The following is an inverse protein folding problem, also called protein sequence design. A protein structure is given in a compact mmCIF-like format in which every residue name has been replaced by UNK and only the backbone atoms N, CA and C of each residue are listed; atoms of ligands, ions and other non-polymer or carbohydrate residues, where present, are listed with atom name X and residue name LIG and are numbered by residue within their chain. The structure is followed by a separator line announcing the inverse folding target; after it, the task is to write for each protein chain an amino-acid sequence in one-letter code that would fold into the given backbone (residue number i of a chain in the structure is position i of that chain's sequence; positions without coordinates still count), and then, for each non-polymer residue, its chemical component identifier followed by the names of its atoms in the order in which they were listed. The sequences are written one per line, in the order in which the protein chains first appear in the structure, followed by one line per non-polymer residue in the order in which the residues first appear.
data_IF_268404142064
#
_entry.id   IF_268404142064
#
_cell.length_a   1.000
_cell.length_b   1.000
_cell.length_c   1.000
_cell.angle_alpha   90.00
_cell.angle_beta   90.00
_cell.angle_gamma   90.00
#
_symmetry.space_group_name_H-M   'P 1'
#
loop_
_entity.id
_entity.type
_entity.pdbx_description
1 polymer ?
#
# COMPACT_ATOMS: atom_id res chain seq x y z
N UNK A 1 -6.14 -12.95 -8.05
CA UNK A 1 -6.95 -11.86 -7.51
C UNK A 1 -7.13 -10.99 -7.46
N UNK A 2 -8.32 -9.93 -7.75
CA UNK A 2 -7.77 -8.71 -7.39
C UNK A 2 -7.85 -8.05 -6.19
N UNK A 3 -7.18 -7.04 -5.95
CA UNK A 3 -6.91 -6.69 -4.49
C UNK A 3 -8.49 -5.93 -4.69
N UNK A 4 -9.00 -6.09 -3.57
CA UNK A 4 -9.87 -5.64 -2.70
C UNK A 4 -10.35 -4.83 -1.62
N UNK A 5 -9.78 -4.09 -1.32
CA UNK A 5 -9.53 -2.53 -0.56
C UNK A 5 -10.81 -2.35 0.20
N UNK A 6 -10.75 -1.97 1.38
CA UNK A 6 -12.28 -1.21 1.87
C UNK A 6 -12.08 -0.12 1.55
N UNK A 7 -13.11 0.90 1.90
CA UNK A 7 -13.28 2.32 1.99
C UNK A 7 -12.42 3.04 2.76
N UNK A 8 -12.43 2.98 3.98
CA UNK A 8 -10.99 3.34 4.40
C UNK A 8 -10.48 3.18 4.31
N UNK A 9 -9.04 2.28 3.66
CA UNK A 9 -8.36 2.14 3.18
C UNK A 9 -8.23 3.22 1.98
N UNK A 10 -9.12 2.73 0.93
CA UNK A 10 -8.76 4.27 0.11
C UNK A 10 -9.25 5.44 0.34
N UNK A 11 -9.40 5.82 1.12
CA UNK A 11 -9.83 7.29 2.16
C UNK A 11 -8.09 7.58 2.17
N UNK A 12 -7.43 6.69 2.50
CA UNK A 12 -6.34 7.47 3.32
C UNK A 12 -5.60 7.06 2.28
N UNK A 13 -5.27 6.18 1.35
CA UNK A 13 -4.28 6.25 0.10
C UNK A 13 -4.69 7.61 -0.19
N UNK A 14 -6.12 7.79 -0.86
CA UNK A 14 -6.24 9.05 -1.34
C UNK A 14 -5.69 10.38 -0.65
N UNK A 15 -5.51 10.52 0.71
CA UNK A 15 -5.30 11.56 1.54
C UNK A 15 -3.85 11.57 1.08
N UNK A 16 -2.76 10.30 1.53
CA UNK A 16 -1.73 9.95 1.05
C UNK A 16 -1.21 10.83 -0.42
N UNK A 17 -1.21 10.62 -0.97
CA UNK A 17 -1.48 11.25 -2.49
C UNK A 17 -1.58 12.54 -2.47
N UNK A 18 -2.51 12.93 -1.67
CA UNK A 18 -2.87 14.65 -1.78
C UNK A 18 -1.99 15.09 -0.79
N UNK A 19 -1.17 15.05 0.30
CA UNK A 19 -0.49 14.85 1.02
C UNK A 19 1.11 14.61 -0.16
N UNK A 20 1.46 13.60 -0.77
CA UNK A 20 2.89 13.58 -0.87
C UNK A 20 3.18 13.81 -2.40
N UNK A 21 1.68 14.10 -3.17
CA UNK A 21 1.55 14.40 -4.62
C UNK A 21 2.23 13.29 -4.99
N UNK A 22 1.72 12.35 -4.94
CA UNK A 22 2.62 10.97 -5.45
C UNK A 22 1.39 9.82 -5.32
N UNK A 23 1.77 9.26 -6.35
CA UNK A 23 0.90 8.07 -6.93
C UNK A 23 1.11 7.01 -6.30
N UNK A 24 -0.01 6.13 -5.53
CA UNK A 24 0.54 4.59 -4.69
C UNK A 24 0.12 3.47 -6.01
N UNK A 25 1.62 2.66 -6.46
CA UNK A 25 1.44 1.30 -7.15
C UNK A 25 1.73 0.30 -6.52
N UNK A 26 0.25 -0.95 -7.07
CA UNK A 26 0.29 -2.16 -6.15
C UNK A 26 0.91 -3.07 -6.95
N UNK A 27 1.74 -4.14 -6.52
CA UNK A 27 2.86 -4.77 -6.89
C UNK A 27 2.55 -6.17 -6.64
N UNK A 28 1.99 -7.25 -6.86
CA UNK A 28 1.68 -8.63 -6.68
C UNK A 28 3.10 -8.99 -6.88
N UNK A 29 3.24 -10.09 -5.82
CA UNK A 29 5.19 -11.09 -5.65
C UNK A 29 4.42 -12.16 -4.72
N UNK A 30 4.84 -13.22 -5.77
CA UNK A 30 4.95 -14.57 -4.77
C UNK A 30 5.74 -14.39 -3.40
N UNK A 31 6.89 -13.97 -4.03
CA UNK A 31 8.46 -14.26 -3.01
C UNK A 31 8.27 -13.06 -2.44
N UNK A 32 7.81 -12.82 -1.35
CA UNK A 32 7.79 -11.66 -0.69
C UNK A 32 8.14 -12.45 0.83
N UNK A 33 9.13 -12.19 1.83
CA UNK A 33 9.25 -12.85 3.34
C UNK A 33 7.53 -12.36 4.21
N UNK A 34 7.24 -11.54 3.61
CA UNK A 34 5.89 -11.01 4.62
C UNK A 34 4.43 -10.98 4.32
N UNK A 35 3.61 -10.86 4.38
CA UNK A 35 2.14 -10.86 3.33
C UNK A 35 2.04 -9.99 2.50
N UNK A 36 2.36 -8.51 3.24
CA UNK A 36 2.31 -7.34 2.50
C UNK A 36 3.74 -6.31 2.95
N UNK A 37 4.36 -5.79 2.11
CA UNK A 37 4.98 -4.58 2.75
C UNK A 37 4.32 -2.69 2.16
N UNK A 38 4.62 -1.83 2.57
CA UNK A 38 4.66 -0.71 2.44
C UNK A 38 6.11 0.13 1.80
N UNK A 39 6.07 0.70 0.72
CA UNK A 39 7.48 1.57 0.88
C UNK A 39 6.98 2.88 -0.05
N UNK A 40 7.31 3.57 1.22
CA UNK A 40 6.93 5.04 0.92
C UNK A 40 8.07 5.62 0.06
N UNK A 41 7.27 6.70 -0.98
CA UNK A 41 8.05 7.33 -1.54
C UNK A 41 9.39 8.61 -1.47
N UNK A 42 10.39 7.79 -1.28
CA UNK A 42 11.18 9.13 -0.84
C UNK A 42 11.09 10.41 -1.85
N UNK A 43 12.00 11.33 -1.50
CA UNK A 43 11.85 12.58 -2.45
C UNK A 43 12.36 12.02 -4.18
N UNK A 44 13.09 11.29 -3.95
CA UNK A 44 13.32 10.74 -5.76
C UNK A 44 13.07 9.47 -6.20
N UNK A 45 11.60 8.95 -5.16
CA UNK A 45 11.04 8.30 -5.91
C UNK A 45 9.59 8.52 -6.30
N UNK A 46 8.77 8.61 -7.46
CA UNK A 46 7.74 8.57 -8.33
C UNK A 46 6.39 8.48 -7.72
N UNK A 47 6.43 7.53 -6.83
CA UNK A 47 5.23 6.81 -6.17
C UNK A 47 5.46 5.84 -5.35
N UNK A 48 4.67 5.93 -4.42
CA UNK A 48 4.54 4.97 -3.23
C UNK A 48 4.61 3.28 -3.62
N UNK A 49 5.00 2.52 -3.03
CA UNK A 49 4.87 0.82 -3.36
C UNK A 49 3.96 0.18 -2.49
N UNK A 50 3.34 -0.94 -2.86
CA UNK A 50 2.40 -1.54 -2.28
C UNK A 50 2.96 -3.14 -2.72
N UNK A 51 3.37 -3.63 -2.00
CA UNK A 51 4.07 -5.21 -2.39
C UNK A 51 3.08 -5.71 -1.60
N UNK A 52 2.42 -6.94 -2.53
CA UNK A 52 1.96 -7.99 -1.81
C UNK A 52 1.81 -9.14 -2.17
N UNK A 53 1.40 -10.27 -1.64
CA UNK A 53 1.22 -12.11 -1.53
C UNK A 53 -0.07 -11.72 -2.96
N UNK A 54 0.05 -13.16 -3.87
CA UNK A 54 -0.91 -13.35 -4.66
C UNK A 54 -1.93 -13.99 -3.05
N UNK A 55 -1.98 -14.85 -2.47
CA UNK A 55 -2.73 -15.32 -1.22
C UNK A 55 -2.54 -13.90 -0.45
N UNK A 56 -3.08 -13.19 -0.26
CA UNK A 56 -3.58 -12.54 0.56
C UNK A 56 -4.88 -12.32 1.19
N UNK A 57 -4.96 -11.95 2.55
CA UNK A 57 -6.12 -12.22 3.68
C UNK A 57 -5.98 -10.71 3.58
N UNK A 58 -7.51 -10.05 4.20
CA UNK A 58 -7.95 -8.80 4.50
C UNK A 58 -6.93 -8.02 5.79
N UNK A 59 -6.00 -8.97 5.94
CA UNK A 59 -4.33 -8.29 6.41
C UNK A 59 -4.15 -6.83 5.87
N UNK A 60 -4.14 -7.20 4.47
CA UNK A 60 -3.62 -5.93 3.71
C UNK A 60 -4.10 -4.47 3.93
N UNK A 61 -5.45 -4.35 4.09
CA UNK A 61 -5.98 -3.39 4.84
C UNK A 61 -5.45 -2.95 6.22
N UNK A 62 -4.92 -3.59 7.00
CA UNK A 62 -4.45 -3.47 7.99
C UNK A 62 -3.38 -3.22 7.76
N UNK A 63 -2.36 -3.67 7.28
CA UNK A 63 -1.06 -3.49 7.15
C UNK A 63 -1.11 -1.64 5.76
N UNK A 64 -1.94 -1.34 5.30
CA UNK A 64 -1.77 -0.30 4.86
C UNK A 64 -1.98 0.95 5.64
N UNK A 65 -3.10 0.51 6.50
CA UNK A 65 -3.78 1.50 7.14
C UNK A 65 -2.32 1.49 8.12
N UNK A 66 -2.04 0.85 8.89
CA UNK A 66 -1.07 1.28 10.00
C UNK A 66 0.12 1.49 9.28
N UNK A 67 1.01 1.18 8.09
CA UNK A 67 1.97 2.16 7.64
C UNK A 67 1.87 3.46 7.26
N UNK A 68 0.82 3.78 6.76
CA UNK A 68 0.05 5.20 6.73
C UNK A 68 0.08 5.96 7.11
N UNK A 69 -0.31 5.48 8.76
CA UNK A 69 -0.92 6.34 10.06
C UNK A 69 0.96 6.18 10.68
N UNK A 70 2.52 5.53 9.81
CA UNK A 70 3.23 6.00 10.65
C UNK A 70 3.90 7.67 9.58
N UNK A 71 3.65 7.88 8.55
CA UNK A 71 3.55 8.50 7.44
C UNK A 71 3.42 9.94 7.91
#
# INVERSE_FOLDING_TARGET
MSLVLIESVNEILEKVKDLTGKNINFIERKDLPTDATLKLARRNMPSHLILYKSEHDEVINHLIAHECGHA
#
